data_IF_014322432429
#
_entry.id   IF_014322432429
#
_cell.length_a   1.000
_cell.length_b   1.000
_cell.length_c   1.000
_cell.angle_alpha   90.00
_cell.angle_beta   90.00
_cell.angle_gamma   90.00
#
_symmetry.space_group_name_H-M   'P 1'
#
loop_
_entity.id
_entity.type
_entity.pdbx_description
1 polymer ?
#
# COMPACT_ATOMS: atom_id res chain seq x y z
N UNK A 1 -24.40 5.71 3.53
CA UNK A 1 -23.75 6.63 4.36
C UNK A 1 -22.44 7.58 4.44
N UNK A 2 -22.63 8.28 4.58
CA UNK A 2 -21.25 9.52 4.36
C UNK A 2 -20.09 9.10 5.80
N UNK A 3 -19.28 8.36 5.23
CA UNK A 3 -18.05 7.92 6.01
C UNK A 3 -17.72 9.08 6.80
N UNK A 4 -17.27 9.07 7.93
CA UNK A 4 -16.80 9.66 8.79
C UNK A 4 -15.08 10.71 9.09
N UNK A 5 -14.52 11.21 9.30
CA UNK A 5 -13.54 11.49 9.35
C UNK A 5 -12.49 10.90 10.75
N UNK A 6 -14.06 11.15 11.83
CA UNK A 6 -13.30 10.22 13.21
C UNK A 6 -13.46 8.82 13.28
N UNK A 7 -13.97 8.13 12.03
CA UNK A 7 -13.19 6.53 11.33
C UNK A 7 -12.07 6.48 10.82
N UNK A 8 -11.49 7.07 9.90
CA UNK A 8 -10.55 7.33 9.33
C UNK A 8 -9.05 6.30 10.34
N UNK A 9 -8.87 5.14 9.49
CA UNK A 9 -7.40 4.29 10.52
C UNK A 9 -6.41 5.18 10.73
N UNK A 10 -5.85 5.39 11.70
CA UNK A 10 -4.11 6.22 11.93
C UNK A 10 -2.81 5.73 10.42
N UNK A 11 -2.18 6.36 10.13
CA UNK A 11 -1.31 6.45 9.04
C UNK A 11 -1.89 6.73 7.51
N UNK A 12 -3.47 6.89 7.78
CA UNK A 12 -4.34 6.99 6.43
C UNK A 12 -3.83 8.73 6.23
N UNK A 13 -3.46 8.93 4.76
CA UNK A 13 -3.13 10.60 4.04
C UNK A 13 -4.65 10.79 3.85
N UNK A 14 -5.35 12.05 4.43
CA UNK A 14 -6.17 12.81 4.36
C UNK A 14 -6.33 14.21 3.47
N UNK A 15 -6.91 15.03 2.95
CA UNK A 15 -7.61 16.03 2.35
C UNK A 15 -8.50 16.17 3.26
N UNK A 16 -8.91 17.09 3.91
CA UNK A 16 -10.30 17.67 4.96
C UNK A 16 -10.22 19.45 4.45
N UNK A 17 -11.54 19.57 4.06
CA UNK A 17 -11.88 20.70 4.05
C UNK A 17 -12.60 21.16 5.07
N UNK A 18 -12.57 22.71 5.81
CA UNK A 18 -12.67 22.87 7.26
C UNK A 18 -13.10 24.03 7.13
N UNK A 19 -14.42 24.29 7.87
CA UNK A 19 -14.55 25.78 7.66
C UNK A 19 -14.17 27.07 8.74
N UNK A 20 -13.44 27.69 8.88
CA UNK A 20 -12.39 28.83 9.90
C UNK A 20 -13.61 29.34 10.53
N UNK A 21 -13.21 29.94 11.78
CA UNK A 21 -14.05 30.27 12.74
C UNK A 21 -14.71 32.08 12.03
N UNK A 22 -14.30 32.03 10.68
CA UNK A 22 -14.76 33.54 10.21
C UNK A 22 -15.25 33.25 8.70
N UNK A 23 -16.17 31.94 8.79
CA UNK A 23 -16.47 31.46 7.73
C UNK A 23 -15.78 30.67 6.87
N UNK A 24 -14.51 31.39 6.16
CA UNK A 24 -14.08 30.76 5.18
C UNK A 24 -13.79 29.14 5.35
N UNK A 25 -13.98 28.79 3.81
CA UNK A 25 -12.90 27.37 3.76
C UNK A 25 -11.72 27.37 3.46
N UNK A 26 -11.03 26.36 4.26
CA UNK A 26 -9.79 26.04 4.32
C UNK A 26 -9.60 24.00 4.27
N UNK A 27 -8.01 24.03 3.37
CA UNK A 27 -7.81 22.86 3.26
C UNK A 27 -6.63 22.50 3.73
N UNK A 28 -6.96 21.36 4.72
CA UNK A 28 -5.73 20.50 5.45
C UNK A 28 -5.58 19.34 4.76
N UNK A 29 -4.44 19.26 4.53
CA UNK A 29 -3.88 17.98 3.95
C UNK A 29 -2.32 17.18 4.91
N UNK A 30 -2.49 16.07 5.47
CA UNK A 30 -1.76 15.44 6.25
C UNK A 30 -2.12 14.09 6.46
N UNK A 31 -1.34 13.18 7.50
CA UNK A 31 -1.76 11.83 7.65
C UNK A 31 -2.50 12.02 9.48
N UNK A 32 -3.43 11.06 9.50
CA UNK A 32 -3.73 10.67 10.70
C UNK A 32 -3.48 10.45 11.46
N UNK A 33 -2.55 10.96 12.56
CA UNK A 33 -2.07 10.57 13.77
C UNK A 33 -2.31 10.59 15.30
N UNK A 34 -3.73 10.79 15.12
CA UNK A 34 -4.58 10.49 16.45
C UNK A 34 -5.89 11.51 16.41
N UNK A 35 -6.54 10.53 17.29
CA UNK A 35 -8.22 11.36 17.49
C UNK A 35 -8.74 11.37 18.92
N UNK A 36 -9.82 12.10 18.99
CA UNK A 36 -10.61 12.13 20.21
C UNK A 36 -11.94 12.24 19.58
N UNK A 37 -12.99 11.94 20.42
CA UNK A 37 -14.58 12.49 20.17
C UNK A 37 -14.88 13.34 19.03
N UNK A 38 -13.95 14.39 19.51
CA UNK A 38 -14.45 15.85 18.95
C UNK A 38 -13.41 16.17 18.12
N UNK A 39 -12.36 15.70 17.60
CA UNK A 39 -11.02 15.89 16.31
C UNK A 39 -10.23 14.81 16.01
N UNK A 40 -9.63 15.06 15.10
CA UNK A 40 -8.50 14.59 14.57
C UNK A 40 -7.40 15.00 14.52
N UNK A 41 -6.14 14.59 14.63
CA UNK A 41 -5.00 15.28 14.72
C UNK A 41 -4.33 14.80 13.37
N UNK A 42 -3.97 15.72 12.11
CA UNK A 42 -3.63 15.46 11.00
C UNK A 42 -1.67 16.18 11.31
N UNK A 43 -0.29 15.01 10.73
CA UNK A 43 0.56 15.53 10.89
C UNK A 43 0.75 15.91 9.25
N UNK A 44 0.97 17.43 9.33
CA UNK A 44 1.03 17.94 7.85
C UNK A 44 2.78 18.01 7.91
N UNK A 45 2.85 19.17 6.73
CA UNK A 45 4.30 19.35 6.25
C UNK A 45 4.86 20.51 7.45
N UNK A 46 3.97 21.18 7.90
CA UNK A 46 3.96 22.61 8.73
C UNK A 46 3.89 22.32 9.93
N UNK A 47 3.68 20.55 10.16
CA UNK A 47 3.42 20.44 11.92
C UNK A 47 2.10 19.82 11.48
N UNK A 48 1.93 19.09 13.35
CA UNK A 48 0.51 18.75 13.54
C UNK A 48 -0.51 19.87 13.78
N UNK A 49 -1.78 19.46 12.87
CA UNK A 49 -2.62 20.21 12.83
C UNK A 49 -3.95 19.50 13.85
N UNK A 50 -4.82 19.87 14.84
CA UNK A 50 -6.25 19.68 14.92
C UNK A 50 -6.68 19.99 14.20
N UNK A 51 -8.08 19.12 14.02
CA UNK A 51 -8.99 18.95 13.41
C UNK A 51 -9.95 19.19 13.90
N UNK A 52 -11.35 20.17 14.44
CA UNK A 52 -12.42 19.68 15.01
C UNK A 52 -13.55 19.13 14.06
N UNK A 53 -13.74 18.13 14.25
CA UNK A 53 -14.69 17.33 13.56
C UNK A 53 -16.15 18.38 12.94
N UNK A 54 -16.98 18.89 14.05
CA UNK A 54 -17.64 20.00 13.89
C UNK A 54 -18.09 20.78 12.44
N UNK A 55 -16.23 21.28 12.55
CA UNK A 55 -15.88 22.18 10.98
C UNK A 55 -15.78 21.32 10.42
N UNK A 56 -15.43 19.99 9.82
CA UNK A 56 -15.47 19.75 8.47
C UNK A 56 -16.59 19.71 7.89
N UNK A 57 -16.12 20.34 6.61
CA UNK A 57 -17.15 19.83 5.66
C UNK A 57 -17.38 19.16 4.34
N UNK A 58 -16.40 18.54 4.48
CA UNK A 58 -15.77 17.52 3.45
C UNK A 58 -14.55 16.81 3.50
N UNK A 59 -13.98 15.45 3.59
CA UNK A 59 -12.77 14.98 3.56
C UNK A 59 -12.40 13.96 2.31
N UNK A 60 -11.29 14.07 2.13
CA UNK A 60 -11.51 12.57 0.89
C UNK A 60 -9.89 11.78 1.34
N UNK A 61 -10.19 10.53 1.15
CA UNK A 61 -8.59 9.85 1.61
C UNK A 61 -7.79 10.09 0.47
N UNK A 62 -6.96 10.33 0.84
CA UNK A 62 -5.56 10.92 -0.59
C UNK A 62 -5.34 9.44 -0.95
N UNK A 63 -5.41 8.88 -1.37
CA UNK A 63 -5.30 7.79 -1.98
C UNK A 63 -3.81 7.95 -3.44
N UNK A 64 -2.65 7.67 -3.05
CA UNK A 64 -1.70 7.50 -4.02
C UNK A 64 -2.06 7.79 -5.65
N UNK A 65 -2.10 8.42 -6.29
CA UNK A 65 -1.80 7.86 -8.09
C UNK A 65 -1.40 6.88 -8.12
N UNK A 66 -1.25 6.09 -9.33
CA UNK A 66 -1.02 4.72 -9.74
C UNK A 66 0.55 4.89 -10.29
N UNK A 67 1.04 6.01 -10.80
CA UNK A 67 2.30 6.54 -11.46
C UNK A 67 3.63 6.65 -10.27
N UNK A 68 2.61 6.98 -8.81
CA UNK A 68 3.65 7.11 -7.90
C UNK A 68 4.06 6.15 -7.24
N UNK A 69 3.37 4.48 -7.67
CA UNK A 69 3.42 3.77 -7.00
C UNK A 69 4.70 2.98 -8.24
N UNK A 70 4.17 2.98 -9.63
CA UNK A 70 5.39 2.85 -10.24
C UNK A 70 6.50 3.66 -10.33
N UNK A 71 6.69 4.59 -10.03
CA UNK A 71 7.90 5.60 -9.93
C UNK A 71 8.84 5.10 -8.33
N UNK A 72 7.60 4.59 -7.47
CA UNK A 72 8.31 4.36 -6.44
C UNK A 72 9.26 2.71 -6.55
N UNK A 73 8.04 1.80 -7.10
CA UNK A 73 8.39 0.53 -7.73
C UNK A 73 9.71 0.36 -8.53
N UNK A 74 9.84 1.18 -10.19
CA UNK A 74 10.97 1.11 -10.81
C UNK A 74 12.49 1.35 -10.24
N UNK A 75 12.26 2.36 -8.88
CA UNK A 75 13.61 2.72 -8.45
C UNK A 75 14.47 1.95 -7.44
N UNK A 76 13.79 0.54 -7.16
CA UNK A 76 14.41 -0.59 -6.71
C UNK A 76 15.09 -1.33 -7.82
N UNK A 77 15.91 -2.23 -7.19
CA UNK A 77 16.09 -3.52 -8.09
C UNK A 77 15.41 -4.28 -8.44
N UNK A 78 14.38 -3.97 -7.39
CA UNK A 78 13.22 -5.36 -7.64
C UNK A 78 12.07 -4.37 -6.88
N UNK A 79 11.10 -5.00 -7.80
CA UNK A 79 9.65 -4.56 -7.02
C UNK A 79 8.47 -6.22 -6.65
N UNK A 80 8.50 -5.49 -5.48
CA UNK A 80 7.75 -7.03 -4.55
C UNK A 80 6.23 -6.00 -4.26
N UNK A 81 4.62 -6.85 -4.64
CA UNK A 81 3.34 -6.26 -4.88
C UNK A 81 2.91 -7.37 -3.36
N UNK A 82 2.14 -7.38 -2.45
CA UNK A 82 1.19 -7.48 -1.94
C UNK A 82 -0.17 -7.96 -2.90
N UNK A 83 -0.43 -9.29 -2.95
CA UNK A 83 -1.56 -9.84 -3.48
C UNK A 83 -2.48 -8.98 -3.72
N UNK A 84 -3.49 -9.12 -2.23
CA UNK A 84 -3.70 -8.24 -1.42
C UNK A 84 -4.64 -6.77 -2.00
N UNK A 85 -3.48 -6.22 -2.19
CA UNK A 85 -3.30 -5.00 -2.53
C UNK A 85 -3.59 -4.79 -3.72
N UNK A 86 -3.56 -5.66 -4.85
CA UNK A 86 -4.20 -5.88 -6.12
C UNK A 86 -5.20 -6.16 -6.09
N UNK A 87 -5.66 -6.84 -5.66
CA UNK A 87 -7.31 -7.97 -5.88
C UNK A 87 -8.15 -7.86 -4.84
N UNK A 88 -7.74 -6.86 -3.66
CA UNK A 88 -8.48 -6.43 -2.71
C UNK A 88 -9.87 -6.05 -2.92
N UNK A 89 -11.03 -5.98 -2.31
CA UNK A 89 -12.33 -5.59 -2.45
C UNK A 89 -12.20 -4.36 -2.64
N UNK A 90 -11.19 -3.28 -2.18
CA UNK A 90 -11.03 -2.34 -2.64
C UNK A 90 -10.17 -1.73 -4.01
N UNK A 91 -9.46 -2.53 -4.28
CA UNK A 91 -9.06 -2.36 -5.28
C UNK A 91 -9.30 -2.13 -6.60
N UNK A 92 -9.13 -0.93 -7.52
CA UNK A 92 -9.71 -1.01 -8.29
C UNK A 92 -8.83 -1.72 -9.92
N UNK A 93 -9.70 -2.99 -10.00
CA UNK A 93 -8.91 -4.10 -11.19
C UNK A 93 -7.95 -3.35 -12.04
N UNK A 94 -8.98 -2.44 -13.17
CA UNK A 94 -8.22 -2.05 -14.13
C UNK A 94 -7.22 -0.68 -14.02
N UNK A 95 -6.94 -0.26 -12.99
CA UNK A 95 -5.85 0.63 -12.78
C UNK A 95 -4.18 -0.04 -12.37
N UNK A 96 -5.09 -1.05 -11.61
CA UNK A 96 -3.63 -1.96 -11.29
C UNK A 96 -3.08 -2.87 -12.02
N UNK A 97 -4.21 -3.10 -12.74
CA UNK A 97 -3.84 -4.21 -13.63
C UNK A 97 -2.42 -3.65 -14.69
N UNK A 98 -2.91 -2.03 -15.04
CA UNK A 98 -2.34 -1.39 -15.84
C UNK A 98 -0.81 -1.06 -15.43
N UNK A 99 -0.97 -0.81 -14.06
CA UNK A 99 0.62 -0.77 -13.52
C UNK A 99 1.05 -1.63 -13.57
N UNK A 100 0.79 -3.14 -13.56
CA UNK A 100 1.59 -4.28 -13.50
C UNK A 100 1.88 -4.03 -14.58
N UNK A 101 1.39 -4.50 -15.70
CA UNK A 101 1.84 -4.28 -17.21
C UNK A 101 2.87 -3.51 -17.53
N UNK A 102 2.97 -1.97 -16.80
CA UNK A 102 3.57 -1.23 -16.67
C UNK A 102 5.18 -1.33 -16.38
N UNK A 103 5.31 -1.65 -15.38
CA UNK A 103 6.45 -2.17 -14.54
C UNK A 103 6.81 -3.71 -15.26
N UNK A 104 6.32 -4.31 -15.64
CA UNK A 104 6.59 -5.79 -16.33
C UNK A 104 7.13 -4.98 -17.52
N UNK A 105 6.65 -3.97 -18.58
CA UNK A 105 7.55 -3.67 -19.39
C UNK A 105 8.69 -2.52 -19.39
N UNK A 106 8.90 -2.29 -17.73
CA UNK A 106 10.00 -1.32 -17.09
C UNK A 106 11.21 -2.01 -16.92
N UNK A 107 11.38 -3.25 -17.68
CA UNK A 107 12.21 -4.21 -17.37
C UNK A 107 12.72 -4.48 -16.10
N UNK A 108 11.91 -3.81 -15.00
CA UNK A 108 11.91 -3.82 -13.66
C UNK A 108 11.47 -5.53 -13.01
N UNK A 109 12.17 -6.72 -12.43
CA UNK A 109 11.89 -7.51 -11.91
C UNK A 109 10.60 -7.53 -11.35
N UNK A 110 9.55 -8.05 -11.57
CA UNK A 110 8.20 -8.22 -10.52
C UNK A 110 7.84 -9.25 -9.96
N UNK A 111 7.87 -9.19 -8.12
CA UNK A 111 6.98 -10.70 -8.04
C UNK A 111 5.98 -10.14 -6.91
N UNK A 112 4.62 -11.09 -6.67
CA UNK A 112 3.40 -10.86 -6.30
C UNK A 112 3.57 -12.04 -4.72
N UNK A 113 2.99 -10.99 -3.84
CA UNK A 113 3.40 -11.74 -2.79
C UNK A 113 2.03 -12.32 -2.10
N UNK A 114 1.93 -13.20 -1.90
CA UNK A 114 0.59 -14.38 -0.90
C UNK A 114 0.95 -14.93 -0.21
N UNK A 115 -0.10 -15.29 0.74
CA UNK A 115 -0.37 -16.41 1.88
C UNK A 115 -0.94 -17.99 1.28
N UNK A 116 -1.41 -17.55 0.02
CA UNK A 116 -1.97 -18.79 -0.48
C UNK A 116 -2.14 -18.86 -1.90
N UNK A 117 -1.30 -19.79 -2.37
CA UNK A 117 -0.57 -19.83 -3.21
C UNK A 117 -2.06 -20.28 -4.68
N UNK A 118 -2.88 -21.59 -4.23
CA UNK A 118 -3.78 -22.11 -4.68
C UNK A 118 -4.96 -20.96 -5.23
N UNK A 119 -5.03 -19.96 -3.78
CA UNK A 119 -6.20 -18.92 -3.90
C UNK A 119 -5.66 -18.08 -4.97
N UNK A 120 -4.42 -17.44 -4.71
CA UNK A 120 -4.03 -16.36 -5.22
C UNK A 120 -4.06 -16.78 -6.82
N UNK A 121 -3.38 -18.13 -7.61
CA UNK A 121 -3.58 -18.74 -9.11
C UNK A 121 -5.04 -18.54 -9.80
N UNK A 122 -6.15 -18.50 -8.66
CA UNK A 122 -7.74 -18.83 -9.05
C UNK A 122 -7.92 -17.25 -9.09
N UNK A 123 -7.55 -16.33 -8.47
CA UNK A 123 -8.02 -14.93 -8.36
C UNK A 123 -7.55 -14.20 -9.54
N UNK A 124 -6.21 -14.81 -10.13
CA UNK A 124 -5.47 -14.25 -11.13
C UNK A 124 -5.97 -14.56 -11.98
N UNK A 125 -6.66 -15.58 -12.49
CA UNK A 125 -7.51 -16.39 -13.58
C UNK A 125 -8.59 -15.32 -13.42
N UNK A 126 -9.34 -15.63 -12.89
CA UNK A 126 -10.53 -15.10 -12.60
C UNK A 126 -10.85 -13.21 -13.64
N UNK A 127 -9.49 -12.66 -13.06
CA UNK A 127 -9.29 -11.31 -14.00
C UNK A 127 -8.38 -11.26 -14.79
N UNK A 128 -8.33 -12.15 -15.67
CA UNK A 128 -7.30 -12.40 -16.77
C UNK A 128 -5.73 -11.91 -16.41
N UNK A 129 -5.47 -11.78 -15.58
CA UNK A 129 -3.74 -11.82 -14.88
C UNK A 129 -3.49 -13.18 -14.68
N UNK A 130 -3.92 -14.39 -15.55
CA UNK A 130 -3.13 -16.27 -15.13
C UNK A 130 -1.66 -16.27 -15.54
N UNK A 131 -1.14 -15.07 -16.64
CA UNK A 131 0.17 -14.98 -16.80
C UNK A 131 0.88 -14.22 -15.24
N UNK A 132 0.47 -13.49 -14.57
CA UNK A 132 1.66 -13.39 -13.45
C UNK A 132 1.29 -14.62 -12.87
N UNK A 133 1.29 -15.54 -12.65
CA UNK A 133 0.91 -16.97 -11.64
C UNK A 133 2.66 -17.47 -11.71
N UNK A 134 3.37 -17.12 -12.64
CA UNK A 134 5.06 -17.50 -12.42
C UNK A 134 5.80 -16.61 -11.49
N UNK A 135 4.85 -15.40 -11.22
CA UNK A 135 5.28 -14.57 -10.40
C UNK A 135 4.99 -14.50 -8.79
N UNK A 136 4.43 -15.53 -8.21
CA UNK A 136 4.03 -15.61 -7.17
C UNK A 136 5.18 -15.87 -6.26
N UNK A 137 5.14 -15.14 -5.16
CA UNK A 137 6.12 -15.30 -3.94
C UNK A 137 5.46 -15.97 -2.74
N UNK A 138 5.57 -17.58 -2.45
CA UNK A 138 4.45 -17.84 -1.58
C UNK A 138 5.03 -18.11 -0.28
N UNK A 139 5.73 -17.50 0.62
CA UNK A 139 6.21 -18.10 1.72
C UNK A 139 5.21 -18.83 2.76
N UNK A 140 4.86 -20.25 2.57
CA UNK A 140 4.13 -20.63 3.53
C UNK A 140 5.28 -21.52 4.55
N UNK A 141 5.27 -21.00 6.16
CA UNK A 141 5.62 -21.89 6.85
C UNK A 141 4.92 -22.74 7.28
N UNK A 142 5.70 -23.80 7.54
CA UNK A 142 4.85 -24.90 8.35
C UNK A 142 5.71 -25.22 10.02
N UNK A 143 6.45 -23.90 10.35
CA UNK A 143 6.85 -23.53 11.13
C UNK A 143 6.33 -21.95 11.92
N UNK A 144 5.79 -22.50 13.43
CA UNK A 144 5.69 -21.29 14.05
C UNK A 144 6.43 -20.27 14.46
N UNK A 145 7.00 -19.04 13.88
CA UNK A 145 7.58 -18.54 14.44
C UNK A 145 8.75 -17.63 13.54
N UNK A 146 8.12 -18.16 12.34
CA UNK A 146 9.21 -18.01 11.03
C UNK A 146 9.11 -16.18 10.30
N UNK A 147 9.71 -15.83 10.14
CA UNK A 147 10.32 -14.63 9.41
C UNK A 147 9.56 -14.50 7.83
N UNK A 148 8.64 -14.16 7.75
CA UNK A 148 7.56 -14.87 6.14
C UNK A 148 8.51 -13.43 5.25
N UNK A 149 8.84 -12.82 5.52
CA UNK A 149 9.87 -11.87 4.51
C UNK A 149 10.93 -12.63 4.09
N UNK A 150 11.77 -13.35 5.34
CA UNK A 150 12.97 -13.83 4.96
C UNK A 150 12.92 -14.94 3.96
N UNK A 151 12.01 -16.20 4.02
CA UNK A 151 11.46 -16.96 3.62
C UNK A 151 10.97 -16.14 2.01
N UNK A 152 10.34 -15.33 1.49
CA UNK A 152 9.90 -14.81 0.83
C UNK A 152 11.27 -14.06 0.04
N UNK A 153 12.18 -13.57 0.90
CA UNK A 153 13.80 -13.05 0.31
C UNK A 153 14.45 -14.02 -0.57
N UNK A 154 14.50 -15.11 0.38
CA UNK A 154 15.07 -16.83 -0.50
C UNK A 154 14.73 -16.76 -1.71
N UNK A 155 13.47 -17.23 -1.65
CA UNK A 155 12.77 -17.65 -2.42
C UNK A 155 12.52 -16.25 -3.85
N UNK A 156 12.29 -15.23 -3.51
CA UNK A 156 13.07 -14.45 -4.50
C UNK A 156 14.40 -14.25 -5.04
N UNK A 157 15.40 -14.26 -4.28
CA UNK A 157 17.00 -14.63 -4.53
C UNK A 157 17.68 -16.03 -5.82
N UNK A 158 16.12 -17.22 -5.03
CA UNK A 158 16.12 -18.25 -5.53
C UNK A 158 15.52 -18.82 -7.01
N UNK A 159 14.51 -17.72 -7.34
CA UNK A 159 14.03 -17.35 -8.87
C UNK A 159 15.13 -16.80 -9.72
N UNK A 160 15.29 -15.62 -9.04
CA UNK A 160 16.72 -14.73 -9.83
C UNK A 160 17.64 -15.77 -10.06
N UNK A 161 18.26 -15.96 -9.15
CA UNK A 161 19.62 -17.01 -9.57
C UNK A 161 20.80 -16.23 -9.20
N UNK A 162 20.42 -15.45 -7.99
CA UNK A 162 21.27 -13.97 -7.79
C UNK A 162 21.06 -13.46 -6.16
N UNK A 163 22.17 -12.99 -5.84
CA UNK A 163 21.91 -12.54 -4.42
C UNK A 163 21.71 -10.85 -4.71
N UNK A 164 20.13 -10.94 -3.79
CA UNK A 164 19.77 -9.73 -4.01
C UNK A 164 19.84 -8.89 -2.96
N UNK A 165 20.42 -7.66 -2.43
CA UNK A 165 19.98 -6.99 -1.23
C UNK A 165 19.22 -6.75 -0.62
N UNK A 166 18.42 -6.87 0.55
CA UNK A 166 17.33 -6.16 1.24
C UNK A 166 16.89 -5.22 1.11
N UNK A 167 17.98 -3.78 0.87
CA UNK A 167 17.71 -2.61 0.56
C UNK A 167 17.72 -2.47 -0.98
N UNK A 168 17.70 -3.39 -1.67
CA UNK A 168 17.23 -3.29 -3.26
C UNK A 168 15.82 -3.78 -3.77
N UNK A 169 14.93 -4.08 -2.54
CA UNK A 169 13.89 -4.67 -2.73
C UNK A 169 12.89 -3.53 -2.20
N UNK A 170 11.51 -3.26 -3.45
CA UNK A 170 11.16 -2.19 -2.98
C UNK A 170 9.44 -2.90 -3.15
N UNK A 171 8.60 -2.70 -1.74
CA UNK A 171 7.89 -3.65 -1.24
C UNK A 171 6.54 -2.72 -1.17
N UNK A 172 5.24 -2.53 -1.92
CA UNK A 172 3.88 -2.16 -1.56
C UNK A 172 3.00 -3.10 -0.79
N UNK A 173 2.21 -2.38 -0.09
CA UNK A 173 1.03 -3.21 0.65
C UNK A 173 -0.31 -2.22 0.89
N UNK A 174 -1.44 -2.97 1.61
CA UNK A 174 -2.59 -1.75 1.80
C UNK A 174 -2.56 -1.94 3.31
N UNK A 175 -2.09 -3.04 3.83
CA UNK A 175 -2.00 -3.12 5.13
C UNK A 175 -0.36 -2.35 5.72
N UNK A 176 -0.89 -1.56 7.17
CA UNK A 176 -0.01 -0.74 7.84
C UNK A 176 1.23 -2.06 8.39
N UNK A 177 1.08 -2.99 8.99
CA UNK A 177 1.75 -4.24 9.69
C UNK A 177 2.51 -4.54 8.76
N UNK A 178 2.24 -4.99 7.39
CA UNK A 178 2.94 -5.90 6.59
C UNK A 178 3.45 -4.70 6.09
N UNK A 179 3.56 -3.36 5.78
CA UNK A 179 4.48 -2.67 5.66
C UNK A 179 5.85 -2.38 6.86
N UNK A 180 5.37 -2.06 7.72
CA UNK A 180 6.21 -1.92 9.35
C UNK A 180 7.12 -3.06 8.94
N UNK A 181 6.39 -4.53 9.17
CA UNK A 181 6.87 -5.84 9.05
C UNK A 181 8.30 -6.01 7.95
N UNK A 182 8.10 -5.53 6.98
CA UNK A 182 8.91 -5.33 5.39
C UNK A 182 10.19 -4.46 5.75
N UNK A 183 9.82 -2.95 6.33
CA UNK A 183 10.87 -1.86 6.76
C UNK A 183 11.99 -2.65 7.72
N UNK A 184 11.15 -3.64 8.72
CA UNK A 184 12.04 -4.02 9.96
C UNK A 184 12.81 -5.05 9.45
N UNK A 185 12.31 -5.60 8.12
CA UNK A 185 13.32 -6.71 7.76
C UNK A 185 14.25 -6.01 6.82
N UNK A 186 14.08 -4.85 6.43
CA UNK A 186 15.39 -3.66 5.55
C UNK A 186 15.19 -3.56 4.42
N UNK A 187 13.77 -3.78 3.57
CA UNK A 187 12.96 -3.84 2.57
C UNK A 187 12.47 -2.20 2.47
N UNK A 188 13.00 -1.39 1.13
CA UNK A 188 12.18 -0.01 0.84
C UNK A 188 10.84 -0.67 0.73
N UNK A 189 9.93 -0.55 1.48
CA UNK A 189 8.57 -0.53 1.59
C UNK A 189 7.65 1.14 2.19
N UNK A 190 6.32 0.74 1.40
CA UNK A 190 5.32 1.85 1.48
C UNK A 190 3.66 1.34 1.50
N UNK A 191 3.17 1.91 1.96
CA UNK A 191 1.47 1.83 1.99
C UNK A 191 0.98 2.00 0.96
N UNK A 192 0.33 1.53 0.19
CA UNK A 192 -0.39 1.71 -1.07
C UNK A 192 -1.83 1.29 -0.70
N UNK A 193 -3.24 2.71 -1.28
CA UNK A 193 -4.47 2.59 -0.47
C UNK A 193 -4.71 2.55 -2.27
N UNK A 194 -5.35 1.64 -2.89
CA UNK A 194 -5.74 1.77 -4.53
C UNK A 194 -6.93 3.25 -4.38
N UNK A 195 -7.07 3.73 -5.16
CA UNK A 195 -8.26 4.91 -5.46
C UNK A 195 -9.53 4.18 -5.16
N UNK A 196 -10.08 4.63 -4.27
CA UNK A 196 -11.52 4.25 -4.52
C UNK A 196 -12.55 4.88 -5.75
#
# INVERSE_FOLDING_TARGET
>A
MSESLGSVPDGQRVTVRRRLEDGRPTDTVGVVTGRDEESVTLETRQGPVRVVLSTVQVFKLVTPAPWRIANFLRRGELAVLSLSTLLGPDAPTEETVELIEDLLGAETPVFLLTEDAGQAVAELEGHGLGHLSPLLLTPTADQPGSDVLALAHARLQDQLGEVVAAGGVHFTATDPHAVEAARQFGWEARIFTPPS
#
